data_IF_780275315530
#
_entry.id   IF_780275315530
#
_cell.length_a   1.000
_cell.length_b   1.000
_cell.length_c   1.000
_cell.angle_alpha   90.00
_cell.angle_beta   90.00
_cell.angle_gamma   90.00
#
_symmetry.space_group_name_H-M   'P 1'
#
loop_
_entity.id
_entity.type
_entity.pdbx_description
1 polymer ?
#
# COMPACT_ATOMS: atom_id res chain seq x y z
N UNK A 1 19.31 8.92 10.54
CA UNK A 1 18.96 7.65 9.38
C UNK A 1 20.78 6.96 9.06
N UNK A 2 21.86 7.95 8.68
CA UNK A 2 22.91 7.01 8.35
C UNK A 2 23.19 6.32 9.65
N UNK A 3 22.95 6.37 10.88
CA UNK A 3 23.34 5.52 11.86
C UNK A 3 22.28 4.52 11.95
N UNK A 4 21.46 4.88 11.70
CA UNK A 4 20.39 3.19 11.56
C UNK A 4 20.86 2.23 10.69
N UNK A 5 21.51 2.41 9.36
CA UNK A 5 22.19 1.43 8.14
C UNK A 5 23.35 0.73 8.82
N UNK A 6 24.07 1.71 9.78
CA UNK A 6 25.39 1.41 10.16
C UNK A 6 25.13 0.16 11.43
N UNK A 7 24.44 0.40 12.19
CA UNK A 7 23.95 -0.70 13.84
C UNK A 7 22.93 -2.07 12.86
N UNK A 8 22.50 -2.01 12.12
CA UNK A 8 22.04 -3.05 11.79
C UNK A 8 23.06 -3.66 10.11
N UNK A 9 23.96 -3.50 9.94
CA UNK A 9 24.69 -4.20 9.23
C UNK A 9 26.20 -4.57 9.87
N UNK A 10 26.39 -3.82 11.44
CA UNK A 10 27.30 -4.61 12.57
C UNK A 10 26.30 -5.81 12.97
N UNK A 11 25.28 -6.22 13.21
CA UNK A 11 24.51 -7.48 13.38
C UNK A 11 24.51 -8.16 12.49
N UNK A 12 24.83 -8.48 11.28
CA UNK A 12 24.89 -9.36 10.56
C UNK A 12 26.54 -10.46 10.15
N UNK A 13 27.26 -9.48 11.06
CA UNK A 13 28.65 -10.24 10.99
C UNK A 13 29.12 -11.56 11.81
N UNK A 14 27.89 -11.70 12.27
CA UNK A 14 27.49 -13.12 13.51
C UNK A 14 26.72 -13.90 12.47
N UNK A 15 27.03 -15.08 11.12
CA UNK A 15 26.28 -14.97 10.73
C UNK A 15 25.25 -16.47 10.60
N UNK A 16 24.47 -17.12 9.75
CA UNK A 16 24.36 -18.32 9.72
C UNK A 16 23.70 -18.59 8.05
N UNK A 17 24.26 -19.80 7.91
CA UNK A 17 24.53 -20.58 6.94
C UNK A 17 23.21 -20.79 5.79
N UNK A 18 23.52 -20.76 4.50
CA UNK A 18 22.28 -21.19 3.35
C UNK A 18 21.84 -22.57 3.58
N UNK A 19 20.15 -22.80 3.45
CA UNK A 19 19.91 -23.74 2.68
C UNK A 19 18.31 -24.02 2.57
N UNK A 20 17.71 -24.61 1.82
CA UNK A 20 16.38 -23.59 1.21
C UNK A 20 14.86 -24.27 1.80
N UNK A 21 13.74 -23.41 1.62
CA UNK A 21 12.16 -23.85 1.73
C UNK A 21 11.94 -24.07 3.19
N UNK A 22 11.84 -23.44 4.29
CA UNK A 22 10.23 -24.59 5.28
C UNK A 22 10.63 -22.84 6.32
N UNK A 23 11.14 -21.79 6.62
CA UNK A 23 10.99 -21.41 7.51
C UNK A 23 10.60 -19.71 6.80
N UNK A 24 9.53 -19.53 7.23
CA UNK A 24 8.73 -17.92 6.90
C UNK A 24 8.93 -17.22 8.31
N UNK A 25 9.62 -17.49 9.61
CA UNK A 25 10.16 -17.37 10.78
C UNK A 25 11.50 -16.80 11.00
N UNK A 26 11.88 -16.42 9.98
CA UNK A 26 13.02 -15.29 9.33
C UNK A 26 13.56 -15.10 7.68
N UNK A 27 13.95 -13.83 7.72
CA UNK A 27 14.39 -13.00 7.96
C UNK A 27 13.91 -11.77 7.95
N UNK A 28 13.65 -11.21 9.15
CA UNK A 28 14.00 -9.61 9.50
C UNK A 28 13.17 -8.35 9.06
N UNK A 29 12.66 -8.08 10.08
CA UNK A 29 12.49 -6.49 10.28
C UNK A 29 13.51 -5.28 9.42
N UNK A 30 14.76 -6.18 8.82
CA UNK A 30 15.47 -5.57 8.12
C UNK A 30 15.74 -5.00 6.20
N UNK A 31 14.35 -6.11 6.19
CA UNK A 31 13.65 -5.95 4.73
C UNK A 31 12.84 -4.31 4.71
N UNK A 32 12.71 -3.87 6.03
CA UNK A 32 12.26 -2.37 5.53
C UNK A 32 13.42 -1.09 5.22
N UNK A 33 14.61 -1.26 4.99
CA UNK A 33 15.53 -0.94 4.18
C UNK A 33 16.59 -1.99 3.55
N UNK A 34 15.88 -2.45 2.50
CA UNK A 34 17.30 -2.74 0.97
C UNK A 34 17.95 -1.82 0.40
N UNK A 35 19.03 -1.41 0.28
CA UNK A 35 20.41 -0.32 -0.66
C UNK A 35 19.52 -0.76 -2.25
N UNK A 36 19.45 -1.64 -2.86
CA UNK A 36 18.64 -1.86 -4.42
C UNK A 36 17.82 -0.96 -4.35
N UNK A 37 16.93 -0.62 -3.70
CA UNK A 37 16.57 0.52 -4.04
C UNK A 37 16.64 2.45 -3.85
N UNK A 38 17.58 2.40 -3.64
CA UNK A 38 18.93 3.50 -3.53
C UNK A 38 19.53 3.88 -5.05
N UNK A 39 19.51 3.33 -5.99
CA UNK A 39 19.83 3.00 -7.09
C UNK A 39 18.83 4.64 -7.58
N UNK A 40 19.31 5.92 -8.05
CA UNK A 40 18.52 6.54 -9.40
C UNK A 40 16.85 7.51 -8.38
N UNK A 41 17.74 7.89 -7.26
CA UNK A 41 16.31 9.07 -6.39
C UNK A 41 16.86 9.94 -6.36
N UNK A 42 17.16 10.84 -7.02
CA UNK A 42 17.30 12.61 -6.61
C UNK A 42 16.23 12.69 -6.27
N UNK A 43 16.28 13.57 -5.23
CA UNK A 43 15.41 14.37 -4.40
C UNK A 43 13.71 14.25 -4.09
N UNK A 44 13.80 12.98 -3.11
CA UNK A 44 12.33 12.88 -2.63
C UNK A 44 12.16 13.47 -1.18
N UNK A 45 11.29 14.78 -1.45
CA UNK A 45 10.41 14.90 -0.30
C UNK A 45 9.50 13.56 0.30
N UNK A 46 9.62 13.37 1.95
CA UNK A 46 8.90 12.41 1.99
C UNK A 46 7.40 13.48 2.13
N UNK A 47 6.82 13.12 1.39
CA UNK A 47 5.20 13.85 1.51
C UNK A 47 4.69 12.98 2.62
N UNK A 48 3.96 13.50 3.48
CA UNK A 48 3.58 12.87 4.80
C UNK A 48 2.06 13.11 4.41
N UNK A 49 1.70 11.68 3.84
CA UNK A 49 0.39 11.35 3.71
C UNK A 49 -0.45 11.08 4.73
N UNK A 50 -1.23 12.19 5.20
CA UNK A 50 -1.88 11.54 6.66
C UNK A 50 -3.33 10.72 6.14
N UNK A 51 -3.85 9.77 7.15
CA UNK A 51 -4.94 9.35 7.21
C UNK A 51 -4.75 7.94 6.95
N UNK A 52 -5.76 6.90 6.28
CA UNK A 52 -5.63 5.62 5.91
C UNK A 52 -4.63 5.31 4.82
N UNK A 53 -3.67 3.88 5.59
CA UNK A 53 -2.99 3.12 5.04
C UNK A 53 -3.58 2.40 4.01
N UNK A 54 -3.17 2.50 2.12
CA UNK A 54 -3.54 1.75 1.28
C UNK A 54 -2.02 0.58 0.65
N UNK A 55 -1.75 -0.22 0.65
CA UNK A 55 -0.55 -0.74 -0.41
C UNK A 55 -1.32 -1.97 -1.26
N UNK A 56 -0.25 -2.35 -2.10
CA UNK A 56 -0.70 -3.09 -3.21
C UNK A 56 0.20 -3.10 -4.48
N UNK A 57 0.28 -4.54 -4.31
CA UNK A 57 1.71 -5.25 -5.33
C UNK A 57 0.69 -6.45 -6.17
N UNK A 58 1.84 -6.44 -7.39
CA UNK A 58 1.48 -7.13 -8.53
C UNK A 58 1.95 -9.04 -8.21
N UNK A 59 1.06 -9.40 -8.69
CA UNK A 59 1.12 -10.76 -7.98
C UNK A 59 1.31 -11.64 -10.13
N UNK A 60 2.07 -11.42 -10.32
CA UNK A 60 2.54 -11.96 -12.04
C UNK A 60 1.96 -11.84 -12.91
N UNK A 61 0.70 -13.07 -13.03
CA UNK A 61 -0.47 -13.08 -14.07
C UNK A 61 -2.12 -13.68 -13.08
N UNK A 62 -1.64 -13.67 -12.07
CA UNK A 62 -2.64 -14.13 -11.11
C UNK A 62 -3.52 -12.47 -11.03
N UNK A 63 -3.19 -11.22 -10.88
CA UNK A 63 -3.59 -9.69 -10.75
C UNK A 63 -3.27 -8.53 -9.77
N UNK A 64 -3.69 -8.00 -8.75
CA UNK A 64 -3.04 -7.09 -8.04
C UNK A 64 -4.05 -7.50 -6.54
N UNK A 65 -3.21 -7.57 -5.57
CA UNK A 65 -3.40 -7.60 -4.34
C UNK A 65 -3.50 -6.00 -3.86
N UNK A 66 -4.42 -5.33 -3.26
CA UNK A 66 -4.67 -4.60 -2.34
C UNK A 66 -5.40 -4.70 -1.31
N UNK A 67 -4.29 -4.26 0.13
CA UNK A 67 -4.53 -3.93 1.19
C UNK A 67 -5.06 -2.95 1.49
N UNK A 68 -5.68 -2.49 2.35
CA UNK A 68 -6.25 -0.93 3.31
C UNK A 68 -6.73 -1.24 4.75
N UNK A 69 -5.86 -0.21 5.21
CA UNK A 69 -6.92 0.20 6.64
C UNK A 69 -8.06 1.00 6.76
N UNK A 70 -9.04 0.64 7.56
CA UNK A 70 -10.34 1.46 7.61
C UNK A 70 -10.63 1.39 8.83
N UNK A 71 -11.34 2.34 9.37
CA UNK A 71 -11.95 2.13 10.75
C UNK A 71 -13.17 1.07 10.63
N UNK A 72 -13.72 0.53 12.51
CA UNK A 72 -14.42 -0.70 11.93
C UNK A 72 -15.80 -0.46 11.32
N UNK A 73 -16.08 -1.34 10.22
CA UNK A 73 -17.47 -1.20 9.54
C UNK A 73 -18.23 -2.14 9.78
N UNK A 74 -19.57 -2.58 9.51
CA UNK A 74 -20.43 -3.09 9.73
C UNK A 74 -20.13 -4.45 8.49
N UNK A 75 -20.23 -5.53 9.33
CA UNK A 75 -20.30 -6.90 8.06
C UNK A 75 -21.08 -6.83 7.06
N UNK A 76 -19.95 -6.85 5.95
CA UNK A 76 -20.40 -6.94 4.85
C UNK A 76 -20.28 -5.35 4.25
N UNK A 77 -20.17 -4.95 4.79
CA UNK A 77 -19.95 -3.17 4.43
C UNK A 77 -18.62 -3.08 3.39
N UNK A 78 -18.63 -1.76 2.09
CA UNK A 78 -16.92 -2.17 1.66
C UNK A 78 -16.83 -0.92 2.08
N UNK A 79 -15.18 -0.51 2.55
CA UNK A 79 -14.59 0.49 3.13
C UNK A 79 -14.56 1.31 2.01
N UNK A 80 -15.23 2.69 3.22
CA UNK A 80 -15.17 3.81 2.00
C UNK A 80 -13.90 4.48 1.07
N UNK A 81 -13.09 4.29 1.69
CA UNK A 81 -11.42 4.32 1.06
C UNK A 81 -11.07 3.97 0.06
N UNK A 82 -12.25 2.33 -0.55
CA UNK A 82 -11.81 1.75 -1.70
C UNK A 82 -13.22 1.83 -2.34
N UNK A 83 -12.78 1.90 -4.09
CA UNK A 83 -14.17 2.34 -4.90
C UNK A 83 -13.82 1.24 -5.91
N UNK A 84 -14.61 0.01 -6.40
CA UNK A 84 -14.53 -0.03 -7.56
C UNK A 84 -15.31 0.29 -8.32
N UNK A 85 -14.98 1.58 -9.22
CA UNK A 85 -15.52 2.26 -10.46
C UNK A 85 -15.79 1.61 -11.77
N UNK A 86 -15.09 0.09 -11.87
CA UNK A 86 -15.17 -0.65 -12.66
C UNK A 86 -14.93 -1.63 -12.75
N UNK A 87 -15.84 -2.68 -13.37
CA UNK A 87 -15.21 -4.14 -13.19
C UNK A 87 -14.40 -4.67 -13.02
N UNK A 88 -13.06 -3.95 -13.72
CA UNK A 88 -11.60 -4.84 -13.50
C UNK A 88 -10.71 -3.76 -12.59
N UNK A 89 -11.38 -2.38 -11.88
CA UNK A 89 -10.47 -1.25 -12.24
C UNK A 89 -11.19 -1.20 -10.16
N UNK A 90 -10.24 -1.06 -9.41
CA UNK A 90 -10.38 -0.71 -8.03
C UNK A 90 -9.55 0.71 -7.60
N UNK A 91 -9.98 1.59 -7.49
CA UNK A 91 -9.24 2.91 -6.77
C UNK A 91 -9.06 2.67 -5.06
N UNK A 92 -8.10 3.32 -4.67
CA UNK A 92 -8.20 3.70 -2.95
C UNK A 92 -7.62 5.11 -2.94
N UNK A 93 -8.49 5.53 -1.71
CA UNK A 93 -7.68 7.14 -1.41
C UNK A 93 -7.69 6.62 -0.07
N UNK A 94 -6.36 7.64 0.23
CA UNK A 94 -5.42 7.70 1.29
C UNK A 94 -5.67 9.46 1.53
N UNK A 95 -6.30 10.01 2.80
CA UNK A 95 -6.49 11.14 3.05
C UNK A 95 -6.87 12.28 2.15
N UNK A 96 -6.79 13.95 1.92
CA UNK A 96 -7.68 14.35 1.18
C UNK A 96 -8.77 14.77 1.82
N UNK A 97 -9.10 16.08 0.97
CA UNK A 97 -10.65 16.51 1.61
C UNK A 97 -12.20 15.44 1.44
N UNK A 98 -12.54 15.75 1.89
CA UNK A 98 -14.07 15.21 1.97
C UNK A 98 -15.10 15.58 0.38
N UNK A 99 -14.80 16.52 -0.21
CA UNK A 99 -14.91 16.75 -1.33
C UNK A 99 -14.53 16.24 -2.66
N UNK A 100 -13.01 16.38 -2.52
CA UNK A 100 -12.27 15.36 -3.35
C UNK A 100 -12.52 13.73 -3.56
N UNK A 101 -12.65 13.01 -2.35
CA UNK A 101 -13.24 12.17 -2.18
C UNK A 101 -14.80 11.58 -2.42
N UNK A 102 -15.46 12.78 -2.49
CA UNK A 102 -16.50 12.37 -3.59
C UNK A 102 -16.75 12.53 -4.68
N UNK A 103 -15.67 13.39 -5.21
CA UNK A 103 -15.96 14.00 -6.66
C UNK A 103 -14.79 13.28 -7.55
N UNK A 104 -14.03 12.82 -6.54
CA UNK A 104 -12.69 11.74 -7.85
C UNK A 104 -13.23 10.54 -8.57
N UNK A 105 -14.20 9.81 -7.59
CA UNK A 105 -14.71 8.08 -7.85
C UNK A 105 -15.76 8.52 -8.79
N UNK A 106 -16.63 9.77 -8.67
CA UNK A 106 -17.48 10.09 -10.02
C UNK A 106 -16.96 10.71 -11.30
N UNK A 107 -16.03 11.37 -11.05
CA UNK A 107 -15.15 11.61 -12.05
C UNK A 107 -14.57 10.57 -13.15
N UNK A 108 -13.82 9.79 -12.81
CA UNK A 108 -13.42 8.38 -12.59
C UNK A 108 -14.34 7.16 -13.23
N UNK A 109 -15.29 7.25 -12.69
CA UNK A 109 -16.62 6.10 -13.29
C UNK A 109 -17.00 6.72 -14.95
N UNK A 110 -17.56 8.13 -15.29
CA UNK A 110 -17.65 8.95 -15.91
C UNK A 110 -16.71 8.48 -17.10
N UNK A 111 -15.39 9.26 -16.79
CA UNK A 111 -14.72 9.11 -17.87
C UNK A 111 -14.18 7.41 -18.56
N UNK A 112 -14.47 6.46 -17.71
CA UNK A 112 -14.33 5.29 -17.91
C UNK A 112 -15.66 4.70 -18.99
N UNK A 113 -16.58 5.45 -18.52
CA UNK A 113 -18.18 4.83 -19.43
C UNK A 113 -18.04 5.99 -21.00
N UNK A 114 -17.72 7.04 -20.80
CA UNK A 114 -17.32 8.22 -22.37
C UNK A 114 -15.70 7.55 -23.11
N UNK A 115 -14.87 6.78 -22.79
CA UNK A 115 -14.04 5.98 -23.25
C UNK A 115 -14.67 4.91 -24.00
N UNK A 116 -15.92 4.25 -23.15
CA UNK A 116 -15.93 3.13 -23.55
C UNK A 116 -17.06 3.01 -24.89
N UNK A 117 -18.29 4.41 -24.62
CA UNK A 117 -18.76 4.77 -25.85
C UNK A 117 -17.83 5.03 -27.06
N UNK A 118 -17.04 5.85 -26.87
CA UNK A 118 -16.20 6.37 -28.27
C UNK A 118 -15.04 5.72 -28.74
N UNK A 119 -14.63 4.55 -27.82
CA UNK A 119 -13.50 4.20 -28.99
C UNK A 119 -14.25 2.19 -28.76
N UNK A 120 -15.31 1.71 -28.07
CA UNK A 120 -15.70 0.72 -28.02
C UNK A 120 -15.02 -0.39 -27.22
N UNK A 121 -14.30 -0.21 -26.14
CA UNK A 121 -13.43 -0.73 -25.37
C UNK A 121 -13.61 -0.20 -24.45
N UNK A 122 -12.63 -1.21 -23.20
CA UNK A 122 -12.83 -0.55 -21.67
C UNK A 122 -11.56 -0.50 -21.67
N UNK A 123 -11.69 0.87 -20.40
CA UNK A 123 -10.43 1.82 -20.41
C UNK A 123 -9.37 0.56 -19.50
N UNK A 124 -8.15 1.01 -19.98
CA UNK A 124 -7.34 0.23 -19.06
C UNK A 124 -6.92 1.10 -17.34
N UNK A 125 -6.10 0.48 -16.52
CA UNK A 125 -5.17 1.21 -15.35
C UNK A 125 -4.95 2.34 -15.97
N UNK A 126 -3.77 1.92 -16.90
CA UNK A 126 -3.14 3.22 -17.10
C UNK A 126 -3.76 4.57 -17.53
N UNK A 127 -4.92 4.48 -18.60
CA UNK A 127 -5.92 5.56 -19.21
C UNK A 127 -6.88 6.33 -18.05
N UNK A 128 -7.32 5.42 -16.89
CA UNK A 128 -8.08 5.53 -15.43
C UNK A 128 -6.73 6.68 -15.08
N UNK A 129 -5.61 5.78 -14.97
CA UNK A 129 -4.67 7.21 -13.65
C UNK A 129 -4.31 8.49 -14.38
N UNK A 130 -4.20 8.40 -16.13
CA UNK A 130 -3.97 9.60 -16.60
C UNK A 130 -4.87 9.92 -16.62
N UNK A 131 -5.89 10.08 -16.61
CA UNK A 131 -7.24 10.96 -16.42
C UNK A 131 -7.28 11.59 -14.94
N UNK A 132 -6.69 10.69 -14.03
CA UNK A 132 -6.62 11.10 -12.48
C UNK A 132 -5.76 12.47 -12.48
N UNK A 133 -4.62 11.92 -12.96
CA UNK A 133 -3.48 12.74 -12.57
C UNK A 133 -3.52 14.41 -13.23
N UNK A 134 -3.87 14.31 -14.44
CA UNK A 134 -4.46 15.10 -15.13
C UNK A 134 -5.24 16.35 -14.84
N UNK A 135 -6.36 15.35 -14.21
CA UNK A 135 -7.52 16.10 -13.33
C UNK A 135 -7.00 16.73 -12.15
N UNK A 136 -6.15 16.28 -11.53
CA UNK A 136 -5.69 16.33 -10.20
C UNK A 136 -4.79 17.99 -10.07
N UNK A 137 -3.77 17.70 -11.98
CA UNK A 137 -2.81 18.59 -12.02
C UNK A 137 -3.83 20.26 -12.40
N UNK A 138 -4.70 20.04 -13.23
CA UNK A 138 -5.63 21.08 -13.22
C UNK A 138 -6.72 21.28 -12.24
N UNK A 139 -7.10 20.97 -11.32
CA UNK A 139 -7.39 21.06 -10.06
C UNK A 139 -6.26 20.99 -9.04
N UNK A 140 -5.92 22.43 -8.41
CA UNK A 140 -4.88 22.04 -7.28
C UNK A 140 -5.22 22.45 -6.42
N UNK A 141 -6.36 21.46 -5.49
CA UNK A 141 -6.68 22.31 -4.28
C UNK A 141 -5.98 21.96 -3.07
N UNK A 142 -5.92 23.16 -2.34
CA UNK A 142 -4.44 23.13 -0.92
C UNK A 142 -4.59 21.82 -0.40
N UNK A 143 -6.00 22.03 0.01
CA UNK A 143 -5.67 20.49 1.50
C UNK A 143 -4.95 19.26 0.63
N UNK A 144 -5.72 18.57 -0.69
CA UNK A 144 -5.36 17.62 -1.67
C UNK A 144 -4.00 17.60 -1.75
N UNK A 145 -3.17 18.57 -1.98
CA UNK A 145 -2.22 18.44 -2.90
C UNK A 145 -0.97 18.10 -1.96
N UNK A 146 -1.21 18.06 -0.89
CA UNK A 146 -0.14 17.15 0.45
C UNK A 146 -0.19 15.78 1.19
N UNK A 147 -2.10 15.89 0.83
CA UNK A 147 -2.82 14.69 1.51
C UNK A 147 -2.75 13.69 0.93
N UNK A 148 -3.52 13.90 -0.19
CA UNK A 148 -3.83 12.98 -1.06
C UNK A 148 -2.99 11.52 -2.11
N UNK A 149 -2.77 10.73 -1.66
CA UNK A 149 -2.75 9.45 -1.95
C UNK A 149 -3.59 8.85 -2.50
N UNK A 150 -3.56 8.01 -4.24
CA UNK A 150 -4.56 7.59 -5.04
C UNK A 150 -3.70 6.21 -5.52
N UNK A 151 -4.28 4.73 -5.22
CA UNK A 151 -3.69 3.54 -5.78
C UNK A 151 -4.66 3.37 -6.82
N UNK A 152 -4.50 2.60 -7.94
CA UNK A 152 -5.19 2.26 -8.92
C UNK A 152 -4.79 1.25 -9.47
N UNK A 153 -5.69 0.06 -9.33
CA UNK A 153 -5.08 -1.13 -9.62
C UNK A 153 -6.64 -1.49 -10.72
N UNK A 154 -5.64 -2.21 -11.60
CA UNK A 154 -6.21 -2.77 -12.69
C UNK A 154 -5.86 -4.41 -13.05
N UNK A 155 -6.88 -4.80 -13.65
CA UNK A 155 -6.33 -6.11 -14.63
C UNK A 155 -7.11 -5.58 -16.03
N UNK A 156 -5.80 -5.46 -16.68
CA UNK A 156 -6.58 -5.40 -18.52
C UNK A 156 -6.28 -6.28 -18.88
N UNK A 157 -7.08 -7.32 -19.82
CA UNK A 157 -7.20 -8.68 -20.71
C UNK A 157 -5.99 -8.29 -21.66
N UNK A 158 -5.42 -7.54 -22.55
CA UNK A 158 -4.39 -7.52 -22.87
C UNK A 158 -2.85 -7.03 -22.62
N UNK A 159 -2.66 -6.48 -21.61
CA UNK A 159 -1.68 -6.06 -20.74
C UNK A 159 -1.64 -6.56 -19.78
N UNK A 160 -2.39 -7.37 -19.07
CA UNK A 160 -2.38 -7.89 -17.65
C UNK A 160 -2.63 -6.53 -16.52
N UNK A 161 -1.77 -6.99 -15.28
CA UNK A 161 -2.46 -6.75 -13.74
C UNK A 161 -1.30 -4.93 -14.06
N UNK A 162 -1.96 -4.01 -13.79
CA UNK A 162 -0.93 -2.86 -13.29
C UNK A 162 -1.49 -2.41 -11.95
N UNK A 163 -0.81 -1.44 -11.31
CA UNK A 163 -0.55 -0.69 -10.34
C UNK A 163 0.16 0.56 -10.66
N UNK A 164 -1.06 1.87 -10.37
CA UNK A 164 -0.84 3.00 -10.21
C UNK A 164 -0.85 3.80 -8.84
N UNK A 165 0.30 5.08 -8.42
CA UNK A 165 0.20 5.61 -7.49
C UNK A 165 -0.07 7.50 -8.38
N UNK A 166 -1.55 7.80 -7.98
CA UNK A 166 -1.02 9.21 -8.21
C UNK A 166 -1.59 10.36 -6.97
N UNK A 167 -0.26 11.38 -6.86
CA UNK A 167 -0.57 11.97 -5.57
C UNK A 167 -1.70 13.04 -5.80
N UNK A 168 -1.73 14.05 -4.90
CA UNK A 168 -2.68 14.97 -5.23
C UNK A 168 -2.01 16.09 -5.90
N UNK A 169 -0.81 16.21 -6.21
CA UNK A 169 -0.13 16.91 -7.61
C UNK A 169 -0.41 16.45 -8.66
N UNK A 170 -1.12 15.45 -8.82
CA UNK A 170 -1.03 15.02 -10.68
C UNK A 170 0.36 14.02 -10.43
N UNK A 171 1.04 13.77 -9.83
CA UNK A 171 2.25 12.76 -10.41
C UNK A 171 1.99 11.35 -10.24
N UNK A 172 2.09 10.99 -11.30
CA UNK A 172 1.60 9.50 -11.68
C UNK A 172 2.97 8.51 -11.35
N UNK A 173 3.05 7.94 -10.89
CA UNK A 173 3.74 7.02 -11.30
C UNK A 173 3.58 5.51 -11.33
N UNK A 174 4.05 4.41 -12.09
CA UNK A 174 3.78 2.59 -11.78
C UNK A 174 4.91 2.10 -11.48
N UNK A 175 4.42 1.17 -10.67
CA UNK A 175 5.60 -0.08 -9.95
C UNK A 175 4.79 -1.20 -9.55
N UNK A 176 5.16 -2.78 -9.55
CA UNK A 176 5.21 -3.60 -9.26
C UNK A 176 4.30 -3.56 -7.57
N UNK A 177 4.89 -2.86 -6.91
CA UNK A 177 4.71 -2.53 -5.42
C UNK A 177 4.37 -0.86 -5.30
N UNK A 178 3.36 -0.77 -4.14
CA UNK A 178 3.12 0.89 -4.35
C UNK A 178 2.37 1.02 -2.63
N UNK A 179 2.39 1.83 -2.26
CA UNK A 179 1.43 2.29 -1.30
C UNK A 179 1.28 3.85 -0.97
N UNK A 180 0.22 4.08 -0.27
CA UNK A 180 -0.76 5.27 -0.16
C UNK A 180 -0.48 5.59 1.54
N UNK A 181 -0.54 6.83 2.01
CA UNK A 181 -0.57 6.93 3.82
C UNK A 181 0.55 6.46 4.24
N UNK A 182 0.16 7.18 6.01
CA UNK A 182 1.01 7.63 6.48
C UNK A 182 1.71 6.02 6.71
N UNK A 183 1.38 4.55 6.73
CA UNK A 183 1.88 3.27 7.05
C UNK A 183 2.41 2.55 6.09
N UNK A 184 2.25 3.46 4.60
CA UNK A 184 3.06 2.67 3.47
C UNK A 184 4.45 2.61 3.39
N UNK A 185 5.26 3.52 4.32
CA UNK A 185 6.47 3.50 4.57
C UNK A 185 7.08 2.47 5.26
N UNK A 186 6.59 2.07 5.97
CA UNK A 186 6.35 0.72 7.17
C UNK A 186 6.30 -0.77 6.68
N UNK A 187 5.40 -0.56 5.41
CA UNK A 187 4.88 -2.15 4.77
C UNK A 187 6.41 -2.34 3.39
N UNK A 188 6.79 -1.22 3.32
CA UNK A 188 7.83 -1.40 1.53
C UNK A 188 9.22 -2.57 2.17
N UNK A 189 8.83 -2.78 3.78
CA UNK A 189 10.08 -4.03 3.39
C UNK A 189 9.53 -5.70 2.53
N UNK A 190 8.85 -5.38 1.65
CA UNK A 190 8.47 -6.59 0.63
C UNK A 190 8.81 -6.56 -0.66
N UNK A 191 9.81 -7.63 -0.50
CA UNK A 191 10.73 -7.78 -2.03
C UNK A 191 9.69 -8.19 -3.07
N UNK A 192 9.79 -7.36 -4.18
CA UNK A 192 9.01 -7.73 -5.74
C UNK A 192 9.12 -8.88 -6.52
N UNK A 193 10.52 -9.30 -6.21
CA UNK A 193 10.51 -10.55 -6.27
C UNK A 193 10.06 -11.92 -5.64
N UNK A 194 9.64 -11.90 -4.31
CA UNK A 194 8.89 -13.06 -3.61
C UNK A 194 7.22 -12.88 -3.89
N UNK A 195 6.97 -11.46 -4.15
CA UNK A 195 5.43 -11.77 -4.36
C UNK A 195 4.83 -12.03 -5.86
N UNK A 196 5.76 -11.99 -6.64
CA UNK A 196 5.54 -12.53 -8.09
C UNK A 196 5.06 -14.14 -7.99
N UNK A 197 5.64 -14.87 -7.30
CA UNK A 197 5.53 -16.46 -7.40
C UNK A 197 4.19 -16.91 -6.16
N UNK A 198 3.70 -16.09 -5.44
CA UNK A 198 2.65 -16.54 -4.59
C UNK A 198 1.39 -17.53 -5.00
N UNK A 199 0.95 -17.73 -4.42
CA UNK A 199 -0.63 -19.07 -4.45
C UNK A 199 -1.35 -17.37 -3.80
N UNK A 200 -2.76 -17.33 -4.59
CA UNK A 200 -3.60 -16.06 -3.73
C UNK A 200 -3.90 -16.21 -2.38
N UNK A 201 -4.14 -17.59 -1.66
CA UNK A 201 -4.26 -17.65 -0.30
C UNK A 201 -2.52 -17.12 0.07
N UNK A 202 -1.32 -17.03 -0.10
CA UNK A 202 -0.80 -17.11 0.41
C UNK A 202 -0.26 -15.37 0.47
N UNK A 203 -0.49 -14.82 -1.03
CA UNK A 203 -0.42 -13.72 -1.32
C UNK A 203 -1.23 -12.52 -0.45
N UNK A 204 -2.87 -13.30 -0.05
CA UNK A 204 -3.98 -12.54 0.96
C UNK A 204 -2.87 -12.28 2.46
N UNK A 205 -2.67 -13.40 2.73
CA UNK A 205 -1.64 -13.33 4.14
C UNK A 205 -0.29 -12.38 4.65
N UNK A 206 0.40 -12.16 3.07
CA UNK A 206 1.43 -11.36 3.11
C UNK A 206 0.47 -10.10 2.92
N UNK A 207 -0.31 -9.68 1.98
CA UNK A 207 -0.67 -8.26 1.81
C UNK A 207 -1.26 -7.96 3.19
N UNK A 208 -2.02 -9.01 4.00
CA UNK A 208 -2.78 -8.67 5.50
C UNK A 208 -1.55 -8.19 6.80
N UNK A 209 -0.43 -8.98 6.35
CA UNK A 209 1.08 -9.06 7.72
C UNK A 209 1.54 -7.42 6.78
N UNK A 210 1.79 -7.66 5.64
CA UNK A 210 2.30 -6.09 5.21
C UNK A 210 1.69 -5.00 5.84
N UNK A 211 0.44 -4.71 5.54
CA UNK A 211 -0.20 -3.45 6.19
C UNK A 211 -0.44 -3.66 7.48
N UNK A 212 -0.74 -4.57 8.36
CA UNK A 212 -0.95 -4.83 9.75
C UNK A 212 0.67 -4.53 10.24
N UNK A 213 1.36 -5.20 9.77
CA UNK A 213 3.16 -4.35 10.48
C UNK A 213 3.14 -2.88 9.94
N UNK A 214 2.74 -2.73 8.75
CA UNK A 214 3.26 -0.78 8.45
C UNK A 214 2.59 -0.16 8.96
N UNK A 215 1.25 -0.58 9.87
CA UNK A 215 0.32 0.74 10.62
C UNK A 215 0.89 0.72 12.27
N UNK A 216 1.51 -0.36 12.81
CA UNK A 216 1.93 -0.93 14.17
C UNK A 216 2.28 0.60 15.03
N UNK A 217 3.16 1.47 14.08
CA UNK A 217 3.54 2.52 15.10
C UNK A 217 2.57 3.89 14.22
N UNK A 218 1.66 3.54 13.86
CA UNK A 218 0.35 4.78 13.43
C UNK A 218 -0.24 4.60 14.75
N UNK A 219 -0.54 6.07 15.16
CA UNK A 219 -1.81 5.69 16.15
C UNK A 219 -2.95 5.99 16.10
N UNK A 220 -3.33 6.20 14.76
CA UNK A 220 -4.59 6.37 14.53
C UNK A 220 -5.04 5.15 13.63
N UNK A 221 -4.22 4.10 13.78
CA UNK A 221 -4.50 2.70 13.03
C UNK A 221 -5.63 1.86 13.95
N UNK A 222 -6.21 2.14 14.91
CA UNK A 222 -7.31 1.52 15.41
C UNK A 222 -8.44 0.98 14.52
N UNK A 223 -8.42 -0.20 13.94
CA UNK A 223 -9.02 -0.54 12.70
C UNK A 223 -8.98 -1.83 12.19
N UNK A 224 -9.80 -2.31 11.22
CA UNK A 224 -9.82 -3.52 10.64
C UNK A 224 -8.91 -3.28 9.40
N UNK A 225 -8.21 -4.32 9.06
CA UNK A 225 -7.55 -4.51 7.34
C UNK A 225 -9.18 -5.01 6.78
N UNK A 226 -8.81 -4.62 5.36
CA UNK A 226 -9.58 -5.47 4.33
C UNK A 226 -8.69 -5.42 2.77
N UNK A 227 -8.64 -6.90 2.29
CA UNK A 227 -7.62 -7.33 1.85
C UNK A 227 -8.58 -7.13 0.14
N UNK A 228 -8.30 -7.02 -0.86
CA UNK A 228 -8.71 -7.02 -2.50
C UNK A 228 -7.82 -7.95 -2.96
N UNK A 229 -8.32 -8.47 -4.18
CA UNK A 229 -7.85 -9.27 -5.36
C UNK A 229 -8.52 -8.53 -6.58
N UNK A 230 -7.89 -8.04 -7.77
CA UNK A 230 -8.16 -7.49 -9.05
C UNK A 230 -7.57 -8.29 -9.89
N UNK A 231 -8.33 -9.14 -10.59
CA UNK A 231 -7.79 -10.46 -11.71
C UNK A 231 -8.62 -10.37 -12.70
N UNK A 232 -8.49 -11.46 -13.73
CA UNK A 232 -9.38 -11.46 -14.55
C UNK A 232 -10.97 -11.46 -14.59
N UNK A 233 -11.22 -12.53 -13.57
CA UNK A 233 -12.78 -12.16 -13.45
C UNK A 233 -13.12 -11.02 -12.81
N UNK A 234 -12.58 -10.15 -12.71
CA UNK A 234 -13.40 -8.60 -11.62
C UNK A 234 -12.01 -8.14 -10.52
N UNK A 235 -12.93 -7.55 -9.74
CA UNK A 235 -12.69 -6.79 -8.02
C UNK A 235 -13.44 -8.04 -7.29
N UNK A 236 -12.77 -8.72 -6.74
CA UNK A 236 -12.68 -9.57 -5.48
C UNK A 236 -12.35 -9.23 -4.08
N UNK A 237 -13.29 -9.28 -2.90
CA UNK A 237 -12.47 -9.01 -1.11
C UNK A 237 -12.33 -10.32 -0.95
N UNK A 238 -11.49 -10.64 -0.56
CA UNK A 238 -11.17 -11.78 -0.15
C UNK A 238 -10.99 -11.86 1.75
N UNK A 239 -10.16 -11.11 2.17
CA UNK A 239 -10.48 -10.32 3.40
C UNK A 239 -11.47 -9.35 4.02
N UNK A 240 -12.46 -9.37 4.85
CA UNK A 240 -13.70 -8.55 5.37
C UNK A 240 -13.54 -7.79 6.70
N UNK A 241 -12.28 -7.46 6.59
CA UNK A 241 -12.24 -6.18 8.11
C UNK A 241 -12.09 -7.23 9.18
N UNK A 242 -10.51 -7.90 9.25
CA UNK A 242 -9.89 -8.50 10.40
C UNK A 242 -9.28 -7.58 11.32
N UNK A 243 -9.53 -7.64 12.59
CA UNK A 243 -9.17 -6.19 13.18
C UNK A 243 -7.68 -6.29 13.59
N UNK A 244 -7.15 -5.20 13.34
CA UNK A 244 -5.60 -4.57 13.14
C UNK A 244 -4.78 -5.26 14.18
N UNK A 245 -5.16 -5.09 15.52
CA UNK A 245 -4.59 -5.44 16.76
C UNK A 245 -4.78 -6.63 17.20
N UNK A 246 -5.97 -7.36 17.60
CA UNK A 246 -6.03 -8.46 17.50
C UNK A 246 -5.08 -9.27 16.59
N UNK A 247 -4.90 -9.26 15.32
CA UNK A 247 -3.77 -9.95 14.36
C UNK A 247 -2.05 -9.64 15.28
N UNK A 248 -2.08 -8.32 15.21
CA UNK A 248 -1.00 -8.00 16.09
C UNK A 248 -0.28 -8.67 17.19
N UNK A 249 -1.39 -8.52 18.19
CA UNK A 249 -1.25 -9.15 19.58
C UNK A 249 -0.83 -10.79 18.70
N UNK A 250 -1.58 -11.48 18.19
CA UNK A 250 -1.77 -13.02 18.21
C UNK A 250 0.09 -12.70 17.32
N UNK A 251 -0.12 -12.43 16.32
CA UNK A 251 1.36 -11.97 15.41
C UNK A 251 2.53 -12.22 16.52
N UNK A 252 2.87 -11.05 17.42
CA UNK A 252 3.94 -10.63 18.31
C UNK A 252 3.89 -12.18 19.67
N UNK A 253 2.72 -12.49 20.09
CA UNK A 253 3.00 -13.58 20.62
C UNK A 253 3.75 -14.98 20.47
N UNK A 254 3.81 -15.17 19.17
CA UNK A 254 4.63 -16.13 18.77
C UNK A 254 5.99 -15.73 18.23
N UNK A 255 6.18 -14.23 18.22
CA UNK A 255 7.92 -13.56 17.87
C UNK A 255 7.73 -12.31 18.99
N UNK A 256 7.89 -12.25 20.71
CA UNK A 256 8.19 -11.77 21.29
C UNK A 256 9.27 -11.13 21.04
N UNK A 257 10.60 -11.62 20.60
CA UNK A 257 11.56 -10.56 20.27
C UNK A 257 10.90 -9.53 19.37
N UNK A 258 10.43 -9.51 18.31
CA UNK A 258 10.08 -8.99 17.34
C UNK A 258 9.64 -7.41 18.05
N UNK A 259 8.18 -7.76 18.84
CA UNK A 259 7.56 -6.68 19.38
C UNK A 259 8.62 -5.69 20.43
N UNK A 260 9.89 -6.61 21.40
CA UNK A 260 10.72 -5.48 21.28
C UNK A 260 11.34 -4.69 20.90
N UNK A 261 11.97 -5.32 20.03
CA UNK A 261 12.61 -4.54 18.70
C UNK A 261 12.09 -3.50 18.37
N UNK A 262 10.56 -3.89 17.94
CA UNK A 262 9.90 -2.60 17.49
C UNK A 262 9.65 -1.52 18.26
N UNK A 263 9.13 -1.56 19.60
CA UNK A 263 9.23 -0.82 20.52
C UNK A 263 10.50 -0.13 21.19
N UNK A 264 12.04 -0.60 21.12
CA UNK A 264 13.03 -0.19 21.01
C UNK A 264 13.58 1.11 20.08
N UNK A 265 12.69 0.61 18.80
CA UNK A 265 12.81 1.48 17.54
C UNK A 265 11.95 2.51 17.87
N UNK A 266 10.79 2.46 18.16
CA UNK A 266 9.62 3.25 18.92
C UNK A 266 10.20 4.35 20.15
N UNK A 267 10.91 4.25 20.52
CA UNK A 267 10.99 4.58 21.91
C UNK A 267 12.41 5.59 21.25
N UNK A 268 13.53 4.86 20.46
CA UNK A 268 14.55 5.70 20.03
C UNK A 268 14.16 7.01 19.10
N UNK A 269 12.93 6.50 18.17
CA UNK A 269 12.58 7.61 16.78
C UNK A 269 11.75 8.80 18.09
N UNK A 270 11.34 8.54 19.24
CA UNK A 270 10.36 9.46 20.41
C UNK A 270 11.59 10.22 20.67
N UNK A 271 12.54 9.83 21.24
CA UNK A 271 13.66 10.50 21.78
C UNK A 271 14.76 11.44 20.69
N UNK A 272 14.56 11.13 19.51
CA UNK A 272 15.12 11.87 18.28
C UNK A 272 14.27 13.16 17.88
N UNK A 273 13.09 12.37 17.78
CA UNK A 273 11.84 14.02 17.40
C UNK A 273 12.24 15.11 17.78
N UNK A 274 13.16 16.16 17.61
CA UNK A 274 13.21 17.61 17.95
C UNK A 274 11.78 17.86 18.09
N UNK A 275 11.24 18.89 19.25
CA UNK A 275 9.69 19.62 19.40
C UNK A 275 10.55 20.34 17.86
N UNK A 276 9.73 20.54 16.87
CA UNK A 276 9.48 21.82 15.97
C UNK A 276 9.29 23.09 16.21
N UNK A 277 10.48 23.72 16.76
CA UNK A 277 9.85 25.16 17.52
C UNK A 277 9.37 26.30 16.21
#
# INVERSE_FOLDING_TARGET
MILFVLLVMKLENNGFEEHPFTDLSGPCLCTLITPDTVESCDGYYYEFENGTTAIGFILNKEGVMVAVDHSSIPSGSFPQNVIVFHSHLLTTFSGGSKDSLERLPVYLQKKCHEYELKEGKKASAAEASKWLADFLSLHPDSDDRLSLGVLIAGWDNELGPALYKVNGKGKLRQSPYLGAGCGSSGSGGLSYRVLGNLSLADATEVAKKALCLGVCYVPESEGCVSVFHVGCAGVTQVVFGDDIGEWQNHFFSKVPWQRKVLEDCMNMAKKNLRPRN
#
